data_IF_217674459313
#
_entry.id   IF_217674459313
#
_cell.length_a   1.000
_cell.length_b   1.000
_cell.length_c   1.000
_cell.angle_alpha   90.00
_cell.angle_beta   90.00
_cell.angle_gamma   90.00
#
_symmetry.space_group_name_H-M   'P 1'
#
loop_
_entity.id
_entity.type
_entity.pdbx_description
1 polymer ?
#
# COMPACT_ATOMS: atom_id res chain seq x y z
N UNK A 1 14.16 -32.96 2.80
CA UNK A 1 15.89 -32.93 1.35
C UNK A 1 16.76 -33.05 2.43
N UNK A 2 17.98 -33.71 1.22
CA UNK A 2 19.33 -34.28 1.81
C UNK A 2 20.05 -33.03 2.76
N UNK A 3 19.89 -31.78 2.83
CA UNK A 3 19.90 -30.78 3.52
C UNK A 3 20.04 -30.76 4.95
N UNK A 4 17.81 -30.90 5.32
CA UNK A 4 17.49 -31.21 6.46
C UNK A 4 18.04 -32.34 7.36
N UNK A 5 18.58 -33.65 6.13
CA UNK A 5 18.99 -34.72 7.21
C UNK A 5 19.99 -34.56 7.40
N UNK A 6 20.99 -33.57 7.23
CA UNK A 6 22.52 -33.28 7.19
C UNK A 6 22.24 -32.39 8.84
N UNK A 7 21.41 -31.53 8.57
CA UNK A 7 21.63 -30.45 9.29
C UNK A 7 21.34 -31.22 11.02
N UNK A 8 19.96 -32.49 10.73
CA UNK A 8 19.80 -32.59 12.10
C UNK A 8 20.67 -34.11 12.57
N UNK A 9 21.10 -34.81 11.50
CA UNK A 9 22.49 -35.40 11.75
C UNK A 9 23.92 -34.88 12.22
N UNK A 10 23.68 -33.19 12.38
CA UNK A 10 24.58 -32.66 12.90
C UNK A 10 24.34 -32.31 14.46
N UNK A 11 22.61 -32.73 15.00
CA UNK A 11 22.20 -32.51 16.63
C UNK A 11 20.97 -31.34 16.87
N UNK A 12 21.28 -31.02 15.29
CA UNK A 12 20.59 -29.62 15.37
C UNK A 12 18.75 -30.64 15.30
N UNK A 13 17.48 -29.90 16.13
CA UNK A 13 16.29 -30.68 16.28
C UNK A 13 15.33 -29.68 15.16
N UNK A 14 14.51 -30.70 14.84
CA UNK A 14 13.37 -30.42 13.44
C UNK A 14 13.76 -29.01 12.99
N UNK A 15 13.10 -28.59 13.86
CA UNK A 15 12.85 -26.87 13.88
C UNK A 15 13.71 -25.89 13.37
N UNK A 16 15.10 -26.34 14.08
CA UNK A 16 16.57 -25.78 13.68
C UNK A 16 17.12 -26.09 12.77
N UNK A 17 16.75 -27.06 12.23
CA UNK A 17 17.58 -27.52 11.36
C UNK A 17 16.62 -27.17 9.83
N UNK A 18 15.30 -26.98 9.63
CA UNK A 18 14.53 -25.90 9.08
C UNK A 18 14.60 -24.32 8.69
N UNK A 19 14.99 -23.81 9.99
CA UNK A 19 15.56 -22.53 9.97
C UNK A 19 17.40 -22.05 9.29
N UNK A 20 17.90 -23.63 9.54
CA UNK A 20 19.46 -23.67 8.93
C UNK A 20 19.29 -23.65 8.01
N UNK A 21 18.44 -24.32 7.20
CA UNK A 21 18.56 -24.61 5.61
C UNK A 21 17.73 -23.43 5.01
N UNK A 22 16.89 -22.65 5.85
CA UNK A 22 16.54 -21.65 4.90
C UNK A 22 17.34 -20.89 4.58
N UNK A 23 17.84 -20.60 5.95
CA UNK A 23 19.05 -19.19 5.94
C UNK A 23 20.27 -19.81 5.13
N UNK A 24 20.58 -21.02 5.13
CA UNK A 24 21.80 -21.58 3.64
C UNK A 24 21.39 -21.37 2.50
N UNK A 25 20.01 -21.60 2.03
CA UNK A 25 19.34 -21.39 0.47
C UNK A 25 19.42 -19.81 0.26
N UNK A 26 18.90 -18.95 1.53
CA UNK A 26 19.14 -17.59 0.82
C UNK A 26 20.39 -17.37 0.91
N UNK A 27 21.26 -17.42 1.76
CA UNK A 27 22.79 -17.72 1.47
C UNK A 27 23.09 -17.70 -0.14
N UNK A 28 22.65 -18.58 -0.23
CA UNK A 28 23.25 -19.82 -1.74
C UNK A 28 22.33 -19.19 -2.52
N UNK A 29 21.23 -18.44 -2.76
CA UNK A 29 20.43 -17.51 -3.85
C UNK A 29 21.55 -16.26 -4.13
N UNK A 30 21.51 -15.86 -2.90
CA UNK A 30 22.36 -14.42 -2.94
C UNK A 30 23.94 -14.68 -3.95
N UNK A 31 24.34 -15.56 -3.08
CA UNK A 31 26.16 -15.53 -3.87
C UNK A 31 25.71 -16.46 -5.28
N UNK A 32 24.84 -17.15 -5.68
CA UNK A 32 24.49 -17.67 -6.92
C UNK A 32 24.00 -16.38 -8.06
N UNK A 33 23.55 -14.81 -7.41
CA UNK A 33 23.78 -13.57 -7.64
C UNK A 33 24.75 -13.17 -8.12
N UNK A 34 25.81 -13.14 -7.71
CA UNK A 34 27.45 -12.39 -7.56
C UNK A 34 27.24 -11.62 -6.21
N UNK A 35 26.09 -11.65 -5.50
CA UNK A 35 26.46 -10.92 -4.12
C UNK A 35 27.53 -10.96 -3.22
N UNK A 36 27.89 -9.83 -2.65
CA UNK A 36 29.06 -9.71 -1.53
C UNK A 36 28.70 -10.82 -0.18
N UNK A 37 29.82 -11.19 0.64
CA UNK A 37 29.71 -11.70 1.54
C UNK A 37 28.90 -11.05 2.67
N UNK A 38 28.71 -10.17 3.15
CA UNK A 38 27.72 -9.22 3.61
C UNK A 38 26.60 -9.55 2.87
N UNK A 39 26.08 -9.04 1.81
CA UNK A 39 25.10 -9.19 1.47
C UNK A 39 24.02 -10.79 1.58
N UNK A 40 25.12 -11.89 1.30
CA UNK A 40 24.65 -13.27 1.54
C UNK A 40 24.23 -13.55 2.83
N UNK A 41 25.04 -12.42 3.99
CA UNK A 41 25.09 -13.05 5.40
C UNK A 41 23.46 -12.56 5.44
N UNK A 42 23.36 -11.00 5.10
CA UNK A 42 21.99 -10.22 4.92
C UNK A 42 20.92 -10.95 4.83
N UNK A 43 21.07 -12.00 3.42
CA UNK A 43 19.84 -12.58 2.92
C UNK A 43 19.68 -13.87 3.75
N UNK A 44 20.45 -13.96 4.10
CA UNK A 44 20.59 -15.23 5.63
C UNK A 44 19.72 -14.87 6.69
N UNK A 45 20.08 -13.79 6.80
CA UNK A 45 19.15 -13.06 8.62
C UNK A 45 17.96 -12.79 8.15
N UNK A 46 17.70 -12.25 6.54
CA UNK A 46 16.32 -11.97 6.53
C UNK A 46 15.56 -12.87 6.23
N UNK A 47 15.98 -14.27 5.96
CA UNK A 47 15.50 -15.70 5.97
C UNK A 47 15.07 -16.14 6.67
N UNK A 48 15.55 -15.67 8.31
CA UNK A 48 15.15 -16.17 9.89
C UNK A 48 14.51 -15.13 9.99
N UNK A 49 14.64 -13.74 9.87
CA UNK A 49 13.94 -12.76 10.52
C UNK A 49 12.60 -12.59 9.85
N UNK A 50 12.05 -13.15 8.62
CA UNK A 50 10.89 -13.24 8.02
C UNK A 50 10.40 -14.81 7.53
N UNK A 51 10.74 -15.46 7.84
CA UNK A 51 10.72 -16.86 7.38
C UNK A 51 10.19 -17.61 8.51
N UNK A 52 10.97 -17.29 9.76
CA UNK A 52 10.68 -17.93 11.14
C UNK A 52 10.12 -17.02 12.45
N UNK A 53 11.00 -15.97 12.43
CA UNK A 53 11.05 -14.88 13.45
C UNK A 53 9.35 -14.45 13.28
N UNK A 54 9.31 -13.65 11.98
CA UNK A 54 7.98 -12.70 12.12
C UNK A 54 6.44 -13.00 12.25
N UNK A 55 5.97 -14.39 12.19
CA UNK A 55 5.03 -14.89 12.71
C UNK A 55 4.77 -15.06 14.15
N UNK A 56 6.01 -15.49 14.83
CA UNK A 56 5.48 -15.95 16.12
C UNK A 56 5.58 -14.21 17.08
N UNK A 57 6.28 -13.20 16.41
CA UNK A 57 6.10 -11.26 16.82
C UNK A 57 4.83 -10.97 16.54
N UNK A 58 4.17 -11.87 15.28
CA UNK A 58 2.86 -11.21 14.92
C UNK A 58 2.04 -11.54 15.66
N UNK A 59 1.94 -12.96 16.18
CA UNK A 59 1.31 -14.16 17.06
C UNK A 59 0.92 -13.18 18.38
N UNK A 60 2.35 -13.33 19.23
CA UNK A 60 2.70 -13.01 20.52
C UNK A 60 3.04 -11.18 20.73
N UNK A 61 3.36 -10.69 19.96
CA UNK A 61 4.08 -9.07 20.33
C UNK A 61 4.99 -9.00 20.55
N UNK A 62 4.90 -8.46 21.86
CA UNK A 62 5.84 -7.93 23.31
C UNK A 62 6.01 -9.02 23.78
N UNK A 63 5.33 -9.88 23.83
CA UNK A 63 5.37 -11.11 24.55
C UNK A 63 6.34 -12.49 23.54
N UNK A 64 6.51 -12.21 22.79
CA UNK A 64 7.44 -13.29 21.69
C UNK A 64 8.80 -13.31 22.68
N UNK A 65 9.50 -14.51 22.57
CA UNK A 65 10.33 -14.73 23.07
C UNK A 65 11.29 -14.03 22.68
N UNK A 66 11.45 -13.66 20.71
CA UNK A 66 12.01 -12.53 20.22
C UNK A 66 12.53 -11.55 20.60
N UNK A 67 11.27 -10.65 21.22
CA UNK A 67 10.90 -9.74 21.12
C UNK A 67 11.54 -9.31 22.65
N UNK A 68 11.77 -10.36 23.35
CA UNK A 68 11.76 -10.86 25.07
C UNK A 68 13.55 -10.62 24.98
N UNK A 69 14.23 -11.25 24.47
CA UNK A 69 15.66 -11.96 24.15
C UNK A 69 16.22 -10.79 23.65
N UNK A 70 15.55 -9.76 22.95
CA UNK A 70 16.17 -8.44 22.29
C UNK A 70 16.69 -7.78 23.39
N UNK A 71 15.77 -7.56 24.16
CA UNK A 71 15.92 -6.77 25.58
C UNK A 71 15.20 -5.40 24.88
N UNK A 72 14.44 -5.26 23.76
CA UNK A 72 13.68 -4.15 23.07
C UNK A 72 12.40 -4.25 23.62
N UNK A 73 11.75 -4.75 24.46
CA UNK A 73 9.95 -5.17 24.95
C UNK A 73 9.27 -3.62 24.87
N UNK A 74 9.75 -2.87 26.09
CA UNK A 74 9.32 -1.45 26.34
C UNK A 74 9.59 -0.39 24.72
N UNK A 75 10.35 -0.45 23.91
CA UNK A 75 10.57 0.32 23.13
C UNK A 75 9.40 -0.48 21.63
N UNK A 76 9.51 -1.51 21.72
CA UNK A 76 8.87 -2.53 20.67
C UNK A 76 7.05 -2.28 20.94
N UNK A 77 7.06 -2.39 22.21
CA UNK A 77 5.55 -2.62 22.32
C UNK A 77 4.32 -1.37 21.58
N UNK A 78 5.00 0.01 21.49
CA UNK A 78 4.07 1.04 20.97
C UNK A 78 3.52 -0.03 19.53
N UNK A 79 4.10 -0.40 18.70
CA UNK A 79 4.11 -0.98 17.67
C UNK A 79 2.79 -1.86 17.76
N UNK A 80 2.71 -2.78 18.17
CA UNK A 80 2.40 -3.68 18.90
C UNK A 80 0.66 -2.89 18.90
N UNK A 81 0.38 -2.04 18.74
CA UNK A 81 -1.01 -1.49 19.35
C UNK A 81 -1.45 -0.81 18.04
N UNK A 82 -2.81 -1.52 17.75
CA UNK A 82 -3.62 -0.40 16.68
C UNK A 82 -4.07 0.84 16.99
N UNK A 83 -3.71 1.90 16.08
CA UNK A 83 -3.73 3.25 16.36
C UNK A 83 -5.23 3.58 14.82
N UNK A 84 -6.47 4.48 15.49
CA UNK A 84 -6.79 5.31 14.85
C UNK A 84 -6.16 6.30 13.57
N UNK A 85 -5.79 6.10 12.82
CA UNK A 85 -5.35 7.50 12.24
C UNK A 85 -5.78 8.56 11.85
N UNK A 86 -7.23 8.46 11.97
CA UNK A 86 -8.04 9.72 11.56
C UNK A 86 -9.08 9.86 12.65
N UNK A 87 -9.54 9.97 13.84
CA UNK A 87 -10.57 10.09 14.75
C UNK A 87 -11.55 11.02 14.06
N UNK A 88 -11.40 11.63 13.32
CA UNK A 88 -12.63 12.70 13.03
C UNK A 88 -13.78 11.92 11.84
N UNK A 89 -13.20 10.67 11.31
CA UNK A 89 -13.87 9.68 10.61
C UNK A 89 -15.16 8.91 11.02
N UNK A 90 -15.67 8.19 10.39
CA UNK A 90 -16.35 7.19 11.35
C UNK A 90 -15.82 6.03 12.16
N UNK A 91 -14.39 6.16 12.08
CA UNK A 91 -13.57 5.33 12.68
C UNK A 91 -13.50 5.49 14.39
N UNK A 92 -13.42 6.93 14.78
CA UNK A 92 -13.25 7.67 15.55
C UNK A 92 -14.73 7.42 16.22
N UNK A 93 -16.08 7.20 15.54
CA UNK A 93 -17.28 7.22 16.12
C UNK A 93 -17.59 5.42 15.98
N UNK A 94 -16.84 4.65 16.93
CA UNK A 94 -17.25 3.24 16.53
C UNK A 94 -18.46 2.79 17.20
N UNK A 95 -18.94 3.30 17.71
CA UNK A 95 -20.66 2.56 18.47
C UNK A 95 -21.42 3.26 17.49
N UNK A 96 -21.35 4.67 17.14
CA UNK A 96 -22.28 4.80 15.91
C UNK A 96 -22.69 4.34 14.54
N UNK A 97 -20.92 4.16 14.20
CA UNK A 97 -21.36 3.52 12.98
C UNK A 97 -21.71 1.80 12.76
N UNK A 98 -21.68 1.18 14.33
CA UNK A 98 -21.90 -0.26 14.82
C UNK A 98 -23.64 -0.10 14.71
N UNK A 99 -23.99 0.69 15.35
CA UNK A 99 -25.34 0.75 15.74
C UNK A 99 -25.87 1.31 14.18
N UNK A 100 -25.64 2.03 13.55
CA UNK A 100 -26.24 2.28 12.17
C UNK A 100 -25.84 0.91 11.32
N UNK A 101 -24.86 0.30 11.13
CA UNK A 101 -24.93 -0.68 10.39
C UNK A 101 -25.60 -1.95 10.77
N UNK A 102 -25.67 -2.00 12.46
CA UNK A 102 -26.66 -3.31 12.79
C UNK A 102 -28.05 -3.34 12.77
N UNK A 103 -28.51 -1.84 12.12
CA UNK A 103 -29.83 -1.35 12.10
C UNK A 103 -30.09 -1.89 10.47
N UNK A 104 -29.14 -1.49 9.42
CA UNK A 104 -28.72 -2.30 8.10
C UNK A 104 -29.36 -3.81 8.06
N UNK A 105 -28.51 -4.16 8.98
CA UNK A 105 -28.68 -5.79 8.73
C UNK A 105 -29.90 -6.32 9.42
N UNK A 106 -30.32 -6.46 11.01
CA UNK A 106 -31.16 -6.51 11.26
C UNK A 106 -32.69 -5.90 10.49
N UNK A 107 -32.48 -5.27 9.54
CA UNK A 107 -33.70 -4.88 9.28
C UNK A 107 -33.70 -5.22 7.46
N UNK A 108 -32.80 -5.96 7.08
CA UNK A 108 -32.49 -6.34 5.32
C UNK A 108 -32.48 -5.28 4.51
N UNK A 109 -31.60 -4.25 5.21
CA UNK A 109 -31.61 -3.26 3.99
C UNK A 109 -30.09 -3.30 2.97
N UNK A 110 -30.48 -4.16 2.18
CA UNK A 110 -29.11 -4.57 1.11
C UNK A 110 -28.75 -3.47 0.06
N UNK A 111 -29.37 -2.69 0.03
CA UNK A 111 -29.04 -1.23 -1.10
C UNK A 111 -28.28 -0.12 -0.63
N UNK A 112 -27.62 -0.52 0.60
CA UNK A 112 -26.96 1.22 0.46
C UNK A 112 -25.52 1.26 0.50
N UNK A 113 -25.36 2.52 -0.51
CA UNK A 113 -24.13 2.81 -0.85
C UNK A 113 -23.97 4.70 -0.20
N UNK A 114 -22.98 4.67 0.40
CA UNK A 114 -21.99 5.89 0.46
C UNK A 114 -21.41 6.74 -0.49
N UNK A 115 -21.79 7.84 -0.38
CA UNK A 115 -20.88 8.34 -1.31
C UNK A 115 -19.87 9.65 -0.90
N UNK A 116 -19.08 9.45 -0.54
CA UNK A 116 -18.11 9.70 0.71
C UNK A 116 -16.92 10.94 -0.10
N UNK A 117 -16.12 11.98 0.58
CA UNK A 117 -15.66 12.95 0.51
C UNK A 117 -14.38 12.97 1.61
N UNK A 118 -13.81 14.38 2.05
CA UNK A 118 -13.19 14.82 3.37
C UNK A 118 -11.72 14.62 2.88
N UNK A 119 -11.40 13.23 2.79
CA UNK A 119 -10.18 12.45 3.33
C UNK A 119 -9.63 12.48 2.19
N UNK A 120 -9.49 13.07 1.04
CA UNK A 120 -8.88 13.78 0.10
C UNK A 120 -7.91 12.14 -0.91
N UNK A 121 -9.18 11.20 -0.73
CA UNK A 121 -8.30 9.93 -1.48
C UNK A 121 -9.67 9.56 -2.58
N UNK A 122 -8.70 8.70 -3.53
CA UNK A 122 -10.48 7.57 -4.07
C UNK A 122 -10.19 6.11 -3.35
N UNK A 123 -11.55 5.94 -2.99
CA UNK A 123 -11.40 4.65 -2.07
C UNK A 123 -12.52 3.92 -2.55
N UNK A 124 -12.76 2.38 -2.67
CA UNK A 124 -13.83 2.01 -2.86
C UNK A 124 -13.91 0.21 -1.96
N UNK A 125 -14.83 0.13 -1.07
CA UNK A 125 -14.93 -0.99 -0.14
C UNK A 125 -16.37 -1.34 0.38
N UNK A 126 -16.00 -2.54 0.97
CA UNK A 126 -17.28 -2.73 1.65
C UNK A 126 -16.89 -1.97 3.25
N UNK A 127 -18.40 -1.31 3.88
CA UNK A 127 -18.86 -1.02 5.46
C UNK A 127 -19.08 -2.52 6.03
N UNK A 128 -18.49 -2.98 6.71
CA UNK A 128 -18.85 -3.99 7.71
C UNK A 128 -19.56 -3.61 8.75
N UNK A 129 -20.41 -4.37 9.48
CA UNK A 129 -21.29 -4.64 10.63
C UNK A 129 -20.23 -4.29 11.75
N UNK A 130 -19.60 -5.11 12.16
CA UNK A 130 -18.96 -4.82 13.46
C UNK A 130 -17.24 -5.21 13.01
N UNK A 131 -16.18 -4.24 12.91
CA UNK A 131 -14.74 -4.22 12.39
C UNK A 131 -13.81 -5.06 14.00
N UNK A 132 -14.51 -5.19 15.00
CA UNK A 132 -13.95 -5.79 16.23
C UNK A 132 -14.08 -6.96 16.22
N UNK A 133 -15.32 -7.87 15.13
CA UNK A 133 -15.43 -9.04 15.26
C UNK A 133 -14.29 -9.65 14.85
N UNK A 134 -14.41 -11.05 15.23
CA UNK A 134 -13.42 -11.97 14.27
C UNK A 134 -13.37 -12.29 13.34
N UNK A 135 -12.29 -12.07 12.24
CA UNK A 135 -12.30 -12.13 10.65
C UNK A 135 -12.82 -10.32 10.16
N UNK A 136 -13.12 -9.91 10.60
CA UNK A 136 -13.59 -8.00 11.03
C UNK A 136 -15.05 -7.75 10.34
N UNK A 137 -15.91 -8.77 10.38
CA UNK A 137 -17.29 -8.72 10.57
C UNK A 137 -17.89 -8.71 9.33
N UNK A 138 -19.38 -8.83 9.07
CA UNK A 138 -20.02 -9.02 8.10
C UNK A 138 -20.40 -8.00 7.25
N UNK A 139 -19.71 -7.80 5.76
CA UNK A 139 -20.19 -6.88 4.92
C UNK A 139 -21.72 -6.60 4.42
N UNK A 140 -22.16 -5.12 4.85
CA UNK A 140 -23.53 -4.89 4.91
C UNK A 140 -23.83 -3.13 4.17
N UNK A 141 -23.16 -2.59 3.96
CA UNK A 141 -22.69 -1.71 2.62
C UNK A 141 -21.91 -1.34 1.79
N UNK A 142 -21.88 -0.40 0.80
CA UNK A 142 -20.38 -0.08 0.26
C UNK A 142 -19.86 0.97 0.55
N UNK A 143 -18.90 1.44 0.15
CA UNK A 143 -18.76 2.98 0.40
C UNK A 143 -17.79 3.63 -0.81
N UNK A 144 -18.00 4.87 -1.47
CA UNK A 144 -16.82 5.01 -2.65
C UNK A 144 -16.68 6.72 -2.02
N UNK A 145 -15.64 6.44 -2.26
CA UNK A 145 -14.99 7.57 -1.64
C UNK A 145 -14.52 8.58 -2.82
N UNK A 146 -14.33 9.69 -2.99
CA UNK A 146 -14.04 10.84 -3.86
C UNK A 146 -12.89 11.69 -3.16
N UNK A 147 -11.55 11.92 -4.29
CA UNK A 147 -10.52 12.35 -4.13
C UNK A 147 -11.20 14.01 -3.91
N UNK A 148 -10.19 14.89 -3.19
CA UNK A 148 -10.72 16.21 -3.50
C UNK A 148 -10.11 16.71 -4.77
N UNK A 149 -11.20 18.00 -5.40
CA UNK A 149 -10.63 18.43 -6.45
C UNK A 149 -9.10 19.09 -7.05
N UNK A 150 -8.59 19.57 -5.25
CA UNK A 150 -7.81 20.69 -5.64
C UNK A 150 -7.19 20.71 -4.23
N UNK A 151 -7.46 19.78 -3.14
CA UNK A 151 -7.08 19.60 -2.22
C UNK A 151 -5.53 19.17 -2.12
N UNK A 152 -4.85 18.90 -1.06
CA UNK A 152 -3.68 17.77 -1.15
C UNK A 152 -4.16 17.08 -0.25
N UNK A 153 -3.35 15.90 -1.28
CA UNK A 153 -3.79 14.38 -0.56
C UNK A 153 -3.59 13.55 0.50
N UNK A 154 -4.62 12.33 0.97
CA UNK A 154 -4.52 11.63 1.82
C UNK A 154 -2.91 11.84 2.11
N UNK A 155 -2.10 11.02 1.05
CA UNK A 155 -0.77 10.63 0.76
C UNK A 155 0.28 11.52 1.65
N UNK A 156 -0.49 12.82 1.24
CA UNK A 156 0.57 14.39 0.97
C UNK A 156 0.97 14.41 2.64
N UNK A 157 -0.56 14.40 3.44
CA UNK A 157 -0.93 14.58 4.63
C UNK A 157 -0.12 13.28 5.70
N UNK A 158 0.10 12.43 5.50
CA UNK A 158 1.05 11.07 6.17
C UNK A 158 2.25 11.23 5.92
N UNK A 159 2.55 11.52 4.90
CA UNK A 159 3.92 11.85 4.35
C UNK A 159 4.61 12.56 5.36
N UNK A 160 4.03 13.43 5.35
CA UNK A 160 4.62 15.06 5.76
C UNK A 160 4.68 14.62 7.52
N UNK A 161 3.91 13.81 8.13
CA UNK A 161 3.43 13.57 9.76
C UNK A 161 4.76 12.49 9.73
N UNK A 162 4.74 11.44 8.81
CA UNK A 162 5.62 10.80 9.15
C UNK A 162 7.04 10.43 8.32
N UNK A 163 7.64 11.58 8.04
CA UNK A 163 8.90 12.09 7.62
C UNK A 163 9.59 12.63 9.01
N UNK A 164 9.30 12.60 10.08
CA UNK A 164 10.29 12.70 11.56
C UNK A 164 10.12 11.35 12.27
N UNK A 165 9.75 10.07 11.36
CA UNK A 165 9.83 8.99 12.37
C UNK A 165 10.81 8.07 11.91
N UNK A 166 12.01 8.50 11.45
CA UNK A 166 12.92 7.84 10.60
C UNK A 166 12.28 6.45 9.77
N UNK A 167 13.69 5.44 9.98
CA UNK A 167 12.64 4.15 9.40
C UNK A 167 11.27 3.87 9.17
N UNK A 168 10.68 4.26 10.14
CA UNK A 168 8.88 4.42 9.95
C UNK A 168 8.70 4.63 8.70
N UNK A 169 8.95 5.98 8.40
CA UNK A 169 8.78 6.62 6.78
C UNK A 169 8.13 6.05 6.22
N UNK A 170 9.29 4.73 5.71
CA UNK A 170 8.86 4.01 4.59
C UNK A 170 7.84 3.17 4.71
N UNK A 171 7.01 3.45 5.97
CA UNK A 171 5.49 2.74 5.43
C UNK A 171 4.74 3.08 5.31
N UNK A 172 4.77 4.71 4.79
CA UNK A 172 4.23 5.31 4.00
C UNK A 172 4.72 5.85 2.50
N UNK A 173 5.50 6.18 2.71
CA UNK A 173 6.65 6.80 1.56
C UNK A 173 8.29 6.14 1.63
N UNK A 174 8.71 6.43 0.20
CA UNK A 174 10.08 6.17 -0.15
C UNK A 174 10.33 7.63 -1.24
N UNK A 175 11.54 8.48 -0.62
CA UNK A 175 11.90 9.58 -1.45
C UNK A 175 12.65 8.94 -2.36
N UNK A 176 12.46 9.48 -4.04
CA UNK A 176 12.91 8.67 -5.03
C UNK A 176 13.45 10.39 -6.04
N UNK A 177 15.02 10.18 -6.21
CA UNK A 177 16.00 11.07 -6.95
C UNK A 177 16.11 10.45 -8.09
N UNK A 178 14.99 11.10 -9.43
CA UNK A 178 15.31 10.35 -10.42
C UNK A 178 16.05 11.59 -11.57
N UNK A 179 17.33 10.83 -12.33
CA UNK A 179 17.76 11.97 -13.03
C UNK A 179 16.98 11.50 -14.86
N UNK A 180 17.17 13.05 -15.18
CA UNK A 180 16.53 13.10 -16.41
C UNK A 180 17.37 13.96 -17.27
N UNK A 181 17.39 13.48 -18.20
CA UNK A 181 18.19 14.14 -19.23
C UNK A 181 18.49 15.33 -19.79
N UNK A 182 18.96 16.75 -19.33
CA UNK A 182 18.83 17.66 -19.94
C UNK A 182 18.51 18.47 -19.04
N UNK A 183 17.40 17.97 -17.72
CA UNK A 183 16.56 18.57 -17.04
C UNK A 183 17.53 18.13 -15.25
N UNK A 184 18.09 17.47 -15.34
CA UNK A 184 18.91 17.46 -13.80
C UNK A 184 18.01 16.10 -13.07
N UNK A 185 17.54 16.74 -12.00
CA UNK A 185 17.09 15.56 -11.00
C UNK A 185 15.62 16.12 -10.48
N UNK A 186 15.05 15.12 -10.84
CA UNK A 186 13.59 15.34 -9.97
C UNK A 186 13.13 14.42 -8.99
N UNK A 187 12.74 15.23 -7.72
CA UNK A 187 12.58 14.62 -6.50
C UNK A 187 10.84 14.36 -6.64
N UNK A 188 10.56 12.75 -6.60
CA UNK A 188 9.46 12.23 -6.71
C UNK A 188 9.22 11.75 -5.16
N UNK A 189 7.84 11.08 -4.36
CA UNK A 189 7.72 10.17 -3.43
C UNK A 189 6.80 9.08 -3.87
N UNK A 190 7.69 8.27 -3.72
CA UNK A 190 6.86 6.38 -3.92
C UNK A 190 5.69 5.97 -2.89
N UNK A 191 4.46 5.76 -2.95
CA UNK A 191 3.62 5.84 -2.25
C UNK A 191 3.20 4.88 -2.04
N UNK A 192 4.02 4.39 -0.84
CA UNK A 192 3.83 2.98 -0.06
C UNK A 192 2.61 2.80 0.87
N UNK A 193 2.21 4.09 1.23
CA UNK A 193 1.00 3.96 2.03
C UNK A 193 -0.26 3.24 1.05
N UNK A 194 -0.34 3.43 0.25
CA UNK A 194 -1.57 2.72 -0.64
C UNK A 194 -1.42 0.86 -0.12
N UNK A 195 0.06 0.82 -0.80
CA UNK A 195 0.14 -1.25 0.19
C UNK A 195 -0.10 -1.27 1.54
N UNK A 196 0.62 -0.35 2.36
CA UNK A 196 0.63 -0.50 3.73
C UNK A 196 -1.18 -0.61 3.71
N UNK A 197 -1.93 0.34 3.58
CA UNK A 197 -3.70 -0.01 3.87
C UNK A 197 -4.11 -1.16 3.24
N UNK A 198 -3.73 -1.95 2.24
CA UNK A 198 -4.29 -3.01 1.96
C UNK A 198 -4.32 -3.08 0.38
N UNK A 199 -3.79 -2.11 -0.76
CA UNK A 199 -3.32 -2.27 -2.14
C UNK A 199 -2.61 -3.53 -2.32
N UNK A 200 -3.47 -4.44 -3.30
CA UNK A 200 -2.76 -5.57 -4.11
C UNK A 200 -1.06 -4.90 -4.50
N UNK A 201 -0.32 -6.51 -3.80
CA UNK A 201 0.78 -6.44 -4.66
C UNK A 201 1.33 -6.35 -5.75
N UNK A 202 2.17 -5.30 -6.00
CA UNK A 202 2.37 -4.54 -7.33
C UNK A 202 3.33 -5.36 -7.94
N UNK A 203 3.28 -5.05 -9.37
CA UNK A 203 4.59 -5.19 -10.52
C UNK A 203 5.62 -4.33 -10.64
N UNK A 204 6.45 -4.28 -11.28
CA UNK A 204 7.66 -3.30 -11.07
C UNK A 204 7.11 -2.25 -12.18
N UNK A 205 6.03 -2.56 -13.24
CA UNK A 205 5.14 -1.29 -13.79
C UNK A 205 4.31 -1.41 -13.59
N UNK A 206 2.99 -1.64 -12.60
CA UNK A 206 1.91 -1.01 -11.73
C UNK A 206 2.89 -0.27 -10.63
N UNK A 207 4.06 -0.15 -10.21
CA UNK A 207 4.61 0.49 -9.13
C UNK A 207 5.20 1.56 -9.98
N UNK A 208 6.04 1.41 -10.87
CA UNK A 208 6.35 2.59 -11.45
C UNK A 208 5.52 3.24 -12.33
N UNK A 209 4.05 3.04 -12.60
CA UNK A 209 3.13 3.99 -13.58
C UNK A 209 2.39 4.29 -12.43
N UNK A 210 2.67 4.09 -10.89
CA UNK A 210 2.05 4.84 -9.70
C UNK A 210 2.63 6.11 -9.77
N UNK A 211 4.01 6.29 -10.00
CA UNK A 211 4.22 7.86 -10.21
C UNK A 211 3.90 8.40 -11.25
N UNK A 212 3.74 8.39 -12.66
CA UNK A 212 3.50 8.90 -13.31
C UNK A 212 2.53 10.55 -13.45
N UNK A 213 1.64 10.58 -12.27
CA UNK A 213 1.05 11.80 -12.50
C UNK A 213 2.02 12.76 -11.96
N UNK A 214 3.02 12.24 -10.36
CA UNK A 214 4.10 12.71 -9.91
C UNK A 214 4.84 13.35 -11.20
N UNK A 215 5.23 12.23 -11.97
CA UNK A 215 6.55 13.40 -12.61
C UNK A 215 5.90 13.76 -13.59
N UNK A 216 4.45 13.48 -14.28
CA UNK A 216 4.26 14.36 -15.26
C UNK A 216 4.16 15.88 -14.49
N UNK A 217 3.60 15.91 -13.32
CA UNK A 217 3.90 17.25 -13.36
C UNK A 217 4.78 18.05 -12.86
N UNK A 218 6.01 17.49 -11.86
CA UNK A 218 7.41 17.69 -11.87
C UNK A 218 8.00 18.23 -13.14
N UNK A 219 7.92 17.26 -14.16
CA UNK A 219 8.39 17.79 -15.34
C UNK A 219 7.97 19.44 -16.15
N UNK A 220 6.53 18.94 -15.92
CA UNK A 220 6.04 20.11 -16.67
C UNK A 220 5.95 21.51 -15.57
N UNK A 221 6.02 21.50 -14.18
CA UNK A 221 7.21 22.48 -13.89
C UNK A 221 8.37 23.28 -13.76
N UNK A 222 9.20 21.82 -14.56
CA UNK A 222 10.45 22.05 -14.70
C UNK A 222 10.72 22.45 -16.54
N UNK A 223 9.48 23.10 -16.92
CA UNK A 223 9.03 23.42 -18.19
C UNK A 223 9.49 22.85 -19.19
N UNK A 224 9.30 21.04 -19.23
CA UNK A 224 9.13 20.46 -20.10
C UNK A 224 7.92 20.47 -21.02
N UNK A 225 8.28 20.81 -22.77
CA UNK A 225 6.80 21.65 -23.22
C UNK A 225 5.52 20.15 -23.22
N UNK A 226 4.12 20.33 -23.12
CA UNK A 226 3.40 19.72 -22.61
C UNK A 226 3.08 18.11 -23.32
N UNK A 227 3.64 18.55 -25.25
CA UNK A 227 3.99 17.55 -26.54
C UNK A 227 4.62 16.70 -26.64
N UNK A 228 5.50 16.66 -25.52
CA UNK A 228 6.65 15.85 -25.18
C UNK A 228 6.89 15.42 -23.18
N UNK A 229 5.40 15.76 -22.62
CA UNK A 229 5.55 15.12 -21.57
C UNK A 229 5.39 13.16 -21.04
N UNK A 230 4.71 13.02 -22.00
CA UNK A 230 3.87 11.59 -21.82
C UNK A 230 5.29 10.84 -22.17
N UNK A 231 5.56 11.18 -22.85
CA UNK A 231 6.57 10.08 -24.31
C UNK A 231 8.06 10.34 -22.91
N UNK A 232 8.10 11.57 -22.61
CA UNK A 232 9.21 11.62 -20.89
C UNK A 232 9.33 11.17 -20.08
N UNK A 233 8.25 10.92 -19.24
CA UNK A 233 7.64 10.17 -18.48
C UNK A 233 7.96 8.74 -18.77
N UNK A 234 7.27 7.95 -19.82
CA UNK A 234 7.19 6.79 -20.34
C UNK A 234 8.91 6.32 -20.38
N UNK A 235 10.00 7.24 -20.85
CA UNK A 235 11.05 6.93 -21.00
C UNK A 235 12.22 7.12 -19.59
N UNK A 236 11.53 7.80 -18.70
CA UNK A 236 12.04 7.78 -17.24
C UNK A 236 11.32 6.66 -16.45
N UNK A 237 10.17 6.51 -16.50
CA UNK A 237 9.50 5.10 -15.50
C UNK A 237 10.27 3.88 -16.20
N UNK A 238 10.41 3.78 -17.54
CA UNK A 238 11.50 2.64 -18.11
C UNK A 238 12.74 2.47 -17.81
N UNK A 239 13.55 3.72 -17.39
CA UNK A 239 14.88 3.97 -16.97
C UNK A 239 14.77 3.42 -15.25
N UNK A 240 13.75 3.99 -14.31
CA UNK A 240 13.63 3.36 -13.07
C UNK A 240 13.09 2.27 -12.95
N UNK A 241 12.53 1.61 -13.64
CA UNK A 241 12.63 0.36 -13.90
C UNK A 241 13.54 -0.52 -13.81
N UNK A 242 14.96 -0.46 -14.62
CA UNK A 242 16.04 -0.79 -15.31
C UNK A 242 16.91 -0.41 -14.00
N UNK A 243 16.59 0.21 -12.59
CA UNK A 243 17.34 0.50 -11.76
C UNK A 243 17.31 -0.28 -10.51
N UNK A 244 18.51 -0.88 -10.50
CA UNK A 244 18.91 -2.08 -9.19
C UNK A 244 18.65 -1.50 -8.18
N UNK A 245 18.02 -0.42 -7.34
CA UNK A 245 17.51 -0.18 -6.36
C UNK A 245 15.89 -0.13 -6.28
N UNK A 246 15.38 -0.05 -7.17
CA UNK A 246 13.76 -0.23 -7.22
C UNK A 246 13.48 -1.47 -7.45
N UNK A 247 14.07 -2.71 -8.81
CA UNK A 247 13.51 -3.90 -8.72
C UNK A 247 14.01 -4.91 -7.04
N UNK A 248 15.09 -4.46 -6.85
CA UNK A 248 16.06 -5.35 -5.90
C UNK A 248 15.26 -4.81 -4.13
N UNK A 249 14.76 -3.54 -4.54
CA UNK A 249 14.83 -3.19 -2.47
C UNK A 249 13.30 -2.90 -2.72
N UNK A 250 13.05 -1.92 -3.88
CA UNK A 250 11.45 -0.77 -3.55
C UNK A 250 10.23 -1.64 -3.99
N UNK A 251 10.67 -2.42 -5.18
CA UNK A 251 9.30 -3.33 -5.37
C UNK A 251 9.35 -4.70 -4.63
N UNK A 252 9.90 -4.92 -3.45
CA UNK A 252 9.97 -6.30 -2.50
C UNK A 252 9.64 -5.52 -1.26
N UNK A 253 9.58 -4.39 -0.99
CA UNK A 253 9.17 -3.06 -0.23
C UNK A 253 7.52 -3.50 -0.19
N UNK A 254 6.97 -2.79 -1.33
CA UNK A 254 5.97 -2.25 -1.81
C UNK A 254 5.08 -4.09 -1.50
N UNK A 255 5.69 -4.97 -2.14
CA UNK A 255 5.01 -6.24 -2.03
C UNK A 255 4.87 -7.06 -0.44
N UNK A 256 5.81 -6.65 0.43
CA UNK A 256 5.51 -6.96 2.00
C UNK A 256 4.99 -6.00 2.18
N UNK A 257 4.68 -4.67 2.21
CA UNK A 257 3.90 -4.10 2.59
C UNK A 257 2.21 -4.33 2.39
N UNK A 258 1.79 -4.34 0.93
CA UNK A 258 1.05 -4.82 0.35
C UNK A 258 0.47 -6.40 1.07
N UNK A 259 0.99 -7.31 1.88
CA UNK A 259 1.03 -8.70 2.05
C UNK A 259 0.57 -8.64 3.64
N UNK A 260 0.89 -7.17 4.41
CA UNK A 260 0.06 -6.83 5.66
C UNK A 260 -1.29 -7.16 5.76
N UNK A 261 -2.00 -6.66 4.17
CA UNK A 261 -3.76 -6.92 3.94
C UNK A 261 -4.36 -6.21 5.16
N UNK A 262 -3.82 -4.90 5.83
CA UNK A 262 -4.34 -4.01 6.75
C UNK A 262 -5.42 -3.91 6.86
N UNK A 263 -6.27 -3.58 5.44
CA UNK A 263 -7.60 -2.84 5.48
C UNK A 263 -8.42 -3.97 4.11
N UNK A 264 -8.61 -5.48 4.26
CA UNK A 264 -9.06 -6.62 3.59
C UNK A 264 -10.41 -6.31 3.02
N UNK A 265 -11.24 -5.24 3.63
CA UNK A 265 -12.43 -4.57 2.99
C UNK A 265 -12.62 -3.80 2.01
N UNK A 266 -11.22 -3.27 1.58
CA UNK A 266 -11.38 -2.10 0.35
C UNK A 266 -10.63 -2.99 -0.50
N UNK A 267 -11.32 -2.31 -1.85
CA UNK A 267 -11.15 -3.07 -3.48
C UNK A 267 -10.18 -1.92 -3.85
N UNK A 268 -10.38 -0.70 -3.61
CA UNK A 268 -9.99 0.33 -4.89
C UNK A 268 -9.18 1.12 -3.36
N UNK A 269 -8.04 1.68 -3.81
CA UNK A 269 -7.13 2.78 -3.30
C UNK A 269 -6.11 3.26 -4.19
N UNK A 270 -6.30 4.89 -3.68
CA UNK A 270 -5.54 5.43 -5.01
C UNK A 270 -5.76 7.06 -3.54
N UNK A 271 -4.46 7.08 -2.55
CA UNK A 271 -4.16 8.14 -1.76
C UNK A 271 -3.28 9.04 -2.26
N UNK A 272 -3.06 9.21 -3.30
CA UNK A 272 -2.24 10.21 -3.81
C UNK A 272 -3.03 10.76 -5.07
N UNK A 273 -4.16 11.16 -5.38
CA UNK A 273 -5.03 11.31 -5.99
C UNK A 273 -5.71 12.46 -5.98
N UNK A 274 -6.07 13.61 -6.98
CA UNK A 274 -6.98 14.82 -6.75
C UNK A 274 -7.71 14.36 -7.98
N UNK A 275 -8.94 15.16 -8.09
CA UNK A 275 -10.25 14.42 -9.10
C UNK A 275 -11.66 14.35 -8.64
N UNK A 276 -12.29 13.98 -9.31
CA UNK A 276 -13.78 13.88 -8.97
C UNK A 276 -14.46 12.21 -9.53
N UNK A 277 -15.32 12.12 -9.18
CA UNK A 277 -16.14 10.85 -9.23
C UNK A 277 -17.51 10.83 -10.01
N UNK A 278 -17.62 10.19 -10.65
CA UNK A 278 -19.01 10.39 -11.48
C UNK A 278 -19.72 9.27 -11.43
N UNK A 279 -21.08 9.23 -10.78
CA UNK A 279 -21.57 8.06 -10.24
C UNK A 279 -23.08 7.90 -11.58
N UNK A 280 -22.84 6.74 -12.39
CA UNK A 280 -24.20 6.35 -13.23
C UNK A 280 -25.35 5.37 -12.13
N UNK A 281 -26.15 5.53 -11.79
CA UNK A 281 -27.30 4.83 -11.07
C UNK A 281 -28.22 4.36 -11.85
N UNK A 282 -28.72 3.19 -11.77
CA UNK A 282 -30.08 2.45 -12.33
C UNK A 282 -30.58 1.56 -11.44
N UNK A 283 -31.82 1.37 -11.90
CA UNK A 283 -32.43 -0.05 -10.80
C UNK A 283 -31.73 -1.23 -10.23
N UNK A 284 -30.81 -1.53 -11.13
CA UNK A 284 -29.76 -2.86 -10.99
C UNK A 284 -28.51 -2.53 -10.38
N UNK A 285 -28.05 -1.54 -10.87
CA UNK A 285 -26.75 -0.95 -9.97
C UNK A 285 -26.33 0.01 -10.21
N UNK A 286 -25.35 0.58 -9.54
CA UNK A 286 -24.52 1.71 -9.09
C UNK A 286 -23.19 1.45 -9.84
N UNK A 287 -22.66 2.60 -10.66
CA UNK A 287 -21.66 2.59 -11.27
C UNK A 287 -20.55 3.89 -11.23
N UNK A 288 -19.45 3.83 -10.09
CA UNK A 288 -18.49 5.04 -10.28
C UNK A 288 -17.02 4.93 -10.74
N UNK A 289 -17.08 6.14 -11.62
CA UNK A 289 -16.02 6.23 -12.32
C UNK A 289 -14.81 7.00 -11.29
N UNK A 290 -13.82 6.60 -10.63
CA UNK A 290 -12.80 7.72 -10.17
C UNK A 290 -11.88 8.18 -11.03
N UNK A 291 -12.01 9.62 -11.33
CA UNK A 291 -11.34 10.51 -12.37
C UNK A 291 -9.92 11.14 -11.90
N UNK A 292 -9.17 10.55 -11.60
CA UNK A 292 -7.89 11.42 -11.27
C UNK A 292 -7.40 12.25 -12.47
N UNK A 293 -7.35 13.65 -12.29
CA UNK A 293 -6.50 14.45 -13.13
C UNK A 293 -5.33 14.25 -12.92
N UNK A 294 -4.62 14.99 -13.97
CA UNK A 294 -3.33 15.13 -14.19
C UNK A 294 -2.85 16.79 -12.99
N UNK A 295 -1.70 17.26 -13.38
CA UNK A 295 -1.14 17.95 -12.59
C UNK A 295 -1.17 19.10 -13.70
N UNK A 296 -1.50 20.34 -13.27
CA UNK A 296 -0.91 21.21 -14.11
C UNK A 296 0.19 21.62 -14.60
N UNK A 297 0.67 21.87 -15.63
CA UNK A 297 1.76 22.14 -16.65
C UNK A 297 2.28 23.49 -16.54
N UNK A 298 3.13 23.71 -15.65
CA UNK A 298 3.80 24.56 -14.67
C UNK A 298 2.41 25.38 -14.42
N UNK A 299 2.04 26.24 -15.20
CA UNK A 299 0.54 27.43 -14.27
C UNK A 299 -0.37 27.13 -15.16
N UNK A 300 -0.71 26.02 -16.02
CA UNK A 300 -1.44 25.88 -17.19
C UNK A 300 -2.02 25.13 -16.87
N UNK A 301 -3.41 24.96 -17.19
CA UNK A 301 -4.31 23.75 -16.93
C UNK A 301 -3.77 22.42 -18.47
N UNK A 302 -3.93 21.51 -17.98
CA UNK A 302 -3.30 20.40 -18.92
C UNK A 302 -4.33 20.03 -20.05
N UNK A 303 -3.76 19.88 -21.42
CA UNK A 303 -4.37 19.69 -22.67
C UNK A 303 -5.59 18.45 -22.19
N UNK A 304 -4.74 17.61 -21.51
CA UNK A 304 -5.42 16.06 -21.31
C UNK A 304 -5.85 16.51 -19.42
N UNK A 305 -6.62 16.63 -19.02
CA UNK A 305 -7.45 16.73 -17.52
C UNK A 305 -7.35 15.35 -17.28
N UNK A 306 -7.53 14.08 -17.59
CA UNK A 306 -7.71 12.85 -16.94
C UNK A 306 -6.67 12.57 -17.36
N UNK A 307 -6.06 11.91 -15.97
CA UNK A 307 -5.26 11.01 -16.01
C UNK A 307 -5.45 9.44 -16.43
N UNK A 308 -6.46 8.83 -15.17
CA UNK A 308 -6.48 7.71 -14.89
C UNK A 308 -8.23 7.79 -14.48
N UNK A 309 -8.60 7.11 -15.40
CA UNK A 309 -10.42 6.42 -14.47
C UNK A 309 -10.02 5.11 -14.04
N UNK A 310 -10.64 4.69 -12.70
CA UNK A 310 -10.72 3.34 -12.28
C UNK A 310 -12.43 3.68 -12.13
N UNK A 311 -12.79 2.00 -12.75
CA UNK A 311 -14.46 2.12 -12.61
C UNK A 311 -14.90 1.10 -11.40
N UNK A 312 -15.50 1.15 -10.32
CA UNK A 312 -16.05 0.54 -9.61
C UNK A 312 -17.56 0.58 -9.74
N UNK A 313 -18.41 -0.98 -9.61
CA UNK A 313 -19.87 -1.16 -9.84
C UNK A 313 -20.33 -1.65 -8.32
N UNK A 314 -21.17 -1.94 -8.24
CA UNK A 314 -22.13 -2.08 -6.82
C UNK A 314 -23.56 -2.83 -7.89
N UNK A 315 -23.50 -4.00 -7.25
CA UNK A 315 -24.97 -4.66 -8.11
C UNK A 315 -25.77 -4.27 -6.86
N UNK A 316 -27.00 -4.29 -7.37
CA UNK A 316 -28.17 -3.75 -6.46
C UNK A 316 -28.42 -5.01 -5.73
N UNK A 317 -28.96 -5.25 -4.11
CA UNK A 317 -28.90 -6.03 -3.05
C UNK A 317 -27.23 -6.58 -2.65
N UNK A 318 -26.54 -5.71 -2.91
CA UNK A 318 -25.07 -6.76 -2.77
C UNK A 318 -24.33 -5.60 -2.00
N UNK A 319 -24.09 -6.20 -0.87
CA UNK A 319 -23.08 -5.06 0.32
C UNK A 319 -21.52 -5.71 -0.61
N UNK A 320 -21.43 -5.21 -1.75
CA UNK A 320 -20.25 -5.62 -2.63
C UNK A 320 -19.56 -5.16 -3.42
N UNK A 321 -18.61 -4.46 -4.01
CA UNK A 321 -17.92 -4.09 -5.15
C UNK A 321 -17.00 -4.89 -5.73
N UNK A 322 -17.12 -4.79 -7.23
CA UNK A 322 -16.30 -4.74 -8.19
C UNK A 322 -15.48 -3.63 -9.00
N UNK A 323 -14.39 -3.50 -9.18
CA UNK A 323 -13.32 -2.53 -9.63
C UNK A 323 -12.79 -3.03 -10.89
N UNK A 324 -12.79 -2.43 -11.82
CA UNK A 324 -12.08 -2.60 -13.07
C UNK A 324 -11.21 -1.37 -13.42
#
# INVERSE_FOLDING_TARGET
>A
SARLAAAVGAGLTSVQAGVAVLAFGQAENAAKAGASATLQATAAAQGIAIGYIKADIQAKKVESPFVVASGKAAALAPYFRKFLINCDQWDGYNAERKALMSHLKTNAIGNVVALTGDIHSFFAGTVNDDYDAAGGGTPVMVDLVSAGVSSDSFFTYLREAAASLGDLGTLVSWPLQLPVPNLGTVDLNLNLLDYTMGKAAPTADTLAASLAVQLRGALGAKGVPEASLDATVEAVLAGLKADATFSGQLLPLAQQLAGLNSNPHLRHLNTDAQGFTVVTLTAGSLTAQFKQVNKLVGVNAPANVIAKVTTAAVTAGQASVNVY
#
